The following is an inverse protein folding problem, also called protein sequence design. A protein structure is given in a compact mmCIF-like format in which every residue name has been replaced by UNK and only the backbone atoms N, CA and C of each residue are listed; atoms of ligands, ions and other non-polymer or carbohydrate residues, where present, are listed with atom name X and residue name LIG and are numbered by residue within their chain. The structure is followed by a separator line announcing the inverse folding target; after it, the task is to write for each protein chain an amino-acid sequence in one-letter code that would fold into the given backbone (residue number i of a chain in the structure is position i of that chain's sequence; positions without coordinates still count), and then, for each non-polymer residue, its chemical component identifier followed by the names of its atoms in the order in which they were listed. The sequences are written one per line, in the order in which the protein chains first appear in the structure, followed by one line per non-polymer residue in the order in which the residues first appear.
data_IF_415339791727
#
_entry.id   IF_415339791727
#
_cell.length_a   1.000
_cell.length_b   1.000
_cell.length_c   1.000
_cell.angle_alpha   90.00
_cell.angle_beta   90.00
_cell.angle_gamma   90.00
#
_symmetry.space_group_name_H-M   'P 1'
#
loop_
_entity.id
_entity.type
_entity.pdbx_description
1 polymer ?
#
# COMPACT_ATOMS: atom_id res chain seq x y z
N UNK A 1 -45.22 -19.36 59.78
CA UNK A 1 -44.98 -19.53 58.11
C UNK A 1 -43.88 -18.63 57.36
N UNK A 2 -43.17 -19.72 56.67
CA UNK A 2 -41.91 -19.43 56.15
C UNK A 2 -42.30 -19.28 54.97
N UNK A 3 -42.04 -18.18 53.63
CA UNK A 3 -41.99 -17.88 52.76
C UNK A 3 -40.82 -18.21 52.00
N UNK A 4 -40.65 -19.34 50.85
CA UNK A 4 -39.92 -19.43 49.96
C UNK A 4 -39.74 -18.67 48.96
N UNK A 5 -38.78 -18.21 48.77
CA UNK A 5 -38.71 -17.06 47.44
C UNK A 5 -37.95 -17.75 46.23
N UNK A 6 -38.63 -18.42 45.43
CA UNK A 6 -38.09 -18.87 44.20
C UNK A 6 -37.08 -18.14 43.40
N UNK A 7 -35.85 -18.53 43.64
CA UNK A 7 -35.11 -17.64 42.05
C UNK A 7 -35.02 -18.24 41.02
N UNK A 8 -35.47 -17.70 39.70
CA UNK A 8 -35.78 -17.72 38.26
C UNK A 8 -34.09 -18.15 37.93
N UNK A 9 -34.33 -19.39 37.00
CA UNK A 9 -32.97 -19.70 36.34
C UNK A 9 -32.41 -19.35 35.11
N UNK A 10 -31.07 -19.00 35.83
CA UNK A 10 -30.75 -18.00 34.73
C UNK A 10 -30.48 -18.90 32.97
N UNK A 11 -30.93 -18.67 32.00
CA UNK A 11 -30.63 -19.08 30.38
C UNK A 11 -29.11 -18.27 30.05
N UNK A 12 -28.61 -19.75 29.76
CA UNK A 12 -27.44 -19.80 29.73
C UNK A 12 -27.70 -18.91 27.81
N UNK A 13 -27.51 -18.14 27.04
CA UNK A 13 -27.70 -17.81 25.67
C UNK A 13 -25.85 -18.32 25.78
N UNK A 14 -26.42 -19.74 24.42
CA UNK A 14 -25.28 -20.45 23.68
C UNK A 14 -24.89 -19.04 22.97
N UNK A 15 -23.49 -18.59 22.79
CA UNK A 15 -23.02 -17.64 21.56
C UNK A 15 -22.73 -18.73 20.48
N UNK A 16 -23.25 -19.20 19.80
CA UNK A 16 -23.18 -19.65 18.49
C UNK A 16 -22.25 -18.87 17.92
N UNK A 17 -21.06 -19.12 17.83
CA UNK A 17 -19.62 -18.72 16.79
C UNK A 17 -20.31 -19.10 15.58
N UNK A 18 -20.62 -18.54 14.73
CA UNK A 18 -21.00 -18.87 13.67
C UNK A 18 -19.70 -18.53 12.81
N UNK A 19 -19.18 -19.52 12.94
CA UNK A 19 -17.75 -19.62 12.20
C UNK A 19 -17.82 -19.76 11.06
N UNK A 20 -18.16 -18.81 10.16
CA UNK A 20 -18.43 -18.57 8.21
C UNK A 20 -17.28 -18.86 7.66
N UNK A 21 -17.15 -20.78 7.82
CA UNK A 21 -16.05 -21.23 6.94
C UNK A 21 -16.34 -20.57 5.36
N UNK A 22 -15.24 -19.93 5.37
CA UNK A 22 -14.94 -18.67 4.12
C UNK A 22 -14.65 -19.87 3.03
N UNK A 23 -15.41 -20.70 2.36
CA UNK A 23 -15.47 -21.61 1.17
C UNK A 23 -14.36 -21.02 -0.03
N UNK A 24 -13.94 -20.87 -0.32
CA UNK A 24 -11.91 -20.84 -1.08
C UNK A 24 -13.34 -20.11 -2.03
N UNK A 25 -12.94 -19.52 -2.85
CA UNK A 25 -13.25 -18.74 -4.09
C UNK A 25 -12.67 -20.22 -5.27
N UNK A 26 -13.49 -19.70 -6.15
CA UNK A 26 -12.80 -20.86 -7.55
C UNK A 26 -12.31 -19.34 -8.15
N UNK A 27 -11.05 -19.59 -9.21
CA UNK A 27 -10.28 -19.48 -9.71
C UNK A 27 -11.29 -18.38 -11.43
N UNK A 28 -11.14 -17.63 -11.22
CA UNK A 28 -11.96 -16.61 -12.38
C UNK A 28 -12.07 -16.96 -13.65
N UNK A 29 -10.63 -17.86 -14.18
CA UNK A 29 -10.50 -18.44 -15.78
C UNK A 29 -11.22 -19.54 -15.86
N UNK A 30 -12.15 -19.51 -17.18
CA UNK A 30 -13.09 -20.44 -17.24
C UNK A 30 -12.64 -21.76 -17.51
N UNK A 31 -12.96 -22.90 -17.05
CA UNK A 31 -12.69 -24.21 -17.00
C UNK A 31 -11.20 -24.23 -15.83
N UNK A 32 -10.92 -23.62 -15.18
CA UNK A 32 -10.12 -23.88 -13.97
C UNK A 32 -10.74 -24.16 -12.80
N UNK A 33 -10.50 -25.48 -11.76
CA UNK A 33 -11.04 -26.14 -10.81
C UNK A 33 -10.07 -25.71 -9.50
N UNK A 34 -9.06 -24.61 -9.85
CA UNK A 34 -8.44 -24.42 -8.68
C UNK A 34 -8.82 -23.55 -7.59
N UNK A 35 -8.96 -23.55 -6.14
CA UNK A 35 -9.58 -22.86 -5.48
C UNK A 35 -8.41 -21.60 -5.22
N UNK A 36 -8.81 -20.58 -5.46
CA UNK A 36 -7.96 -18.90 -5.07
C UNK A 36 -8.05 -18.92 -3.33
N UNK A 37 -6.99 -18.98 -2.69
CA UNK A 37 -6.79 -18.54 -1.53
C UNK A 37 -7.52 -17.07 -0.89
N UNK A 38 -7.34 -17.03 0.19
CA UNK A 38 -8.33 -15.94 0.53
C UNK A 38 -7.70 -14.25 0.66
N UNK A 39 -6.33 -14.48 0.12
CA UNK A 39 -5.93 -13.12 -0.27
C UNK A 39 -6.10 -12.53 -1.72
N UNK A 40 -6.67 -13.95 -2.36
CA UNK A 40 -7.34 -12.77 -3.62
C UNK A 40 -8.46 -12.36 -3.67
N UNK A 41 -8.50 -11.37 -3.07
CA UNK A 41 -9.66 -10.30 -3.31
C UNK A 41 -9.61 -9.25 -4.79
N UNK A 42 -8.43 -9.04 -5.08
CA UNK A 42 -8.37 -8.31 -6.65
C UNK A 42 -8.71 -8.99 -7.26
N UNK A 43 -8.49 -10.34 -7.87
CA UNK A 43 -8.71 -11.40 -8.75
C UNK A 43 -8.68 -12.72 -8.66
N UNK A 44 -9.94 -12.98 -8.45
CA UNK A 44 -10.50 -14.90 -8.45
C UNK A 44 -9.22 -15.65 -9.19
N UNK A 45 -7.94 -15.26 -9.23
CA UNK A 45 -7.04 -15.86 -10.05
C UNK A 45 -6.25 -16.85 -9.27
N UNK A 46 -6.22 -18.54 -9.04
CA UNK A 46 -4.79 -19.33 -8.95
C UNK A 46 -4.01 -18.74 -9.31
N UNK A 47 -2.70 -19.33 -8.77
CA UNK A 47 -1.47 -18.56 -7.93
C UNK A 47 -0.69 -18.50 -9.76
N UNK A 48 -1.18 -19.88 -10.14
CA UNK A 48 -0.39 -20.71 -11.71
C UNK A 48 -0.96 -19.32 -13.21
N UNK A 49 -2.59 -18.94 -12.95
CA UNK A 49 -2.91 -17.96 -13.78
C UNK A 49 -2.59 -16.85 -13.57
N UNK A 50 -2.50 -16.33 -12.14
CA UNK A 50 -1.86 -15.08 -11.71
C UNK A 50 -0.58 -14.74 -12.39
N UNK A 51 0.55 -15.82 -12.14
CA UNK A 51 1.70 -15.79 -12.51
C UNK A 51 1.77 -15.51 -14.40
N UNK A 52 1.39 -16.06 -15.19
CA UNK A 52 0.92 -16.07 -16.64
C UNK A 52 0.27 -14.99 -16.68
N UNK A 53 -0.56 -13.98 -16.38
CA UNK A 53 -1.36 -13.20 -16.60
C UNK A 53 -0.37 -11.90 -16.03
N UNK A 54 0.64 -11.87 -15.01
CA UNK A 54 1.43 -10.94 -14.79
C UNK A 54 2.65 -10.96 -15.48
N UNK A 55 3.22 -12.10 -16.40
CA UNK A 55 4.38 -12.14 -17.46
C UNK A 55 3.57 -11.70 -18.60
N UNK A 56 2.75 -11.98 -19.36
CA UNK A 56 1.98 -11.49 -20.19
C UNK A 56 2.05 -9.65 -20.18
N UNK A 57 1.10 -9.62 -19.41
CA UNK A 57 0.86 -8.24 -18.82
C UNK A 57 2.67 -6.91 -19.11
N UNK A 58 3.32 -7.58 -18.51
CA UNK A 58 4.61 -7.15 -17.75
C UNK A 58 5.25 -6.53 -19.46
N UNK A 59 5.39 -7.97 -19.94
CA UNK A 59 5.88 -7.66 -21.24
C UNK A 59 5.27 -6.53 -22.31
N UNK A 60 3.75 -6.85 -22.46
CA UNK A 60 3.51 -5.86 -23.31
C UNK A 60 3.53 -4.76 -22.77
N UNK A 61 3.43 -4.13 -21.30
CA UNK A 61 3.82 -2.62 -20.81
C UNK A 61 5.42 -2.43 -20.74
N UNK A 62 6.44 -3.02 -20.91
CA UNK A 62 7.76 -3.03 -21.00
C UNK A 62 7.91 -2.60 -22.32
N UNK A 63 7.12 -3.04 -23.68
CA UNK A 63 7.15 -2.55 -24.83
C UNK A 63 6.22 -1.47 -25.33
N UNK A 64 5.72 -0.91 -24.23
CA UNK A 64 4.88 0.40 -25.05
C UNK A 64 5.09 1.56 -23.80
N UNK A 65 5.64 1.26 -23.00
CA UNK A 65 5.67 2.49 -22.12
C UNK A 65 6.62 4.00 -22.80
N UNK A 66 6.98 3.52 -23.71
CA UNK A 66 8.14 4.63 -24.58
C UNK A 66 6.75 5.51 -26.08
N UNK A 67 5.66 5.16 -25.47
CA UNK A 67 4.83 5.49 -26.47
C UNK A 67 3.78 6.77 -25.48
N UNK A 68 3.35 6.23 -24.12
CA UNK A 68 2.69 6.84 -23.19
C UNK A 68 2.84 8.17 -22.89
N UNK A 69 1.68 9.10 -23.17
CA UNK A 69 1.80 10.42 -22.28
C UNK A 69 1.92 10.12 -20.68
N UNK A 70 2.83 10.98 -19.89
CA UNK A 70 3.08 10.96 -18.60
C UNK A 70 1.34 11.83 -18.22
N UNK A 71 0.78 11.02 -17.24
CA UNK A 71 -0.29 10.89 -16.60
C UNK A 71 -2.00 10.69 -17.65
N UNK A 72 -1.61 10.27 -18.39
CA UNK A 72 -2.87 9.60 -19.37
C UNK A 72 -3.22 8.12 -18.62
N UNK A 73 -4.82 8.09 -19.12
CA UNK A 73 -5.26 6.73 -18.44
C UNK A 73 -4.64 5.65 -18.52
N UNK A 74 -3.97 5.27 -19.56
CA UNK A 74 -2.81 4.61 -20.11
C UNK A 74 -1.91 4.35 -19.17
N UNK A 75 -1.00 5.36 -19.05
CA UNK A 75 -0.34 5.92 -17.79
C UNK A 75 -0.24 5.11 -16.39
N UNK A 76 -1.68 5.18 -16.11
CA UNK A 76 -2.42 5.41 -14.40
C UNK A 76 -2.63 3.79 -14.71
N UNK A 77 -3.36 3.62 -15.10
CA UNK A 77 -3.55 2.07 -15.39
C UNK A 77 -2.10 0.91 -15.67
N UNK A 78 -1.32 1.62 -16.34
CA UNK A 78 -0.08 0.62 -15.76
C UNK A 78 0.41 0.87 -14.59
N UNK A 79 0.31 1.76 -14.25
CA UNK A 79 0.94 2.21 -12.46
C UNK A 79 0.41 0.93 -11.62
N UNK A 80 -1.35 1.21 -11.34
CA UNK A 80 -1.84 0.73 -10.72
C UNK A 80 -1.81 -0.87 -10.87
N UNK A 81 -2.13 -1.46 -11.90
CA UNK A 81 -1.47 -2.77 -12.25
C UNK A 81 -0.04 -3.33 -11.69
N UNK A 82 1.09 -2.53 -12.29
CA UNK A 82 2.41 -2.75 -11.75
C UNK A 82 2.35 -2.52 -9.89
N UNK A 83 1.82 -1.92 -9.20
CA UNK A 83 1.55 -1.94 -7.55
C UNK A 83 0.66 -3.28 -6.99
N UNK A 84 -0.29 -3.29 -8.41
CA UNK A 84 -1.43 -4.38 -8.33
C UNK A 84 -0.63 -5.61 -7.94
N UNK A 85 0.23 -6.30 -8.89
CA UNK A 85 1.25 -7.27 -8.68
C UNK A 85 2.06 -7.50 -7.87
N UNK A 86 2.84 -6.13 -7.86
CA UNK A 86 4.10 -6.60 -6.19
C UNK A 86 3.11 -6.79 -4.86
N UNK A 87 2.02 -6.48 -5.20
CA UNK A 87 1.37 -6.33 -3.49
C UNK A 87 0.80 -8.06 -3.76
N UNK A 88 -0.14 -8.90 -5.12
CA UNK A 88 -0.53 -9.82 -4.65
C UNK A 88 0.64 -10.59 -4.77
N UNK A 89 1.78 -10.64 -5.63
CA UNK A 89 3.15 -11.43 -5.53
C UNK A 89 3.43 -11.75 -4.31
N UNK A 90 3.53 -10.55 -3.68
CA UNK A 90 3.89 -10.51 -2.27
C UNK A 90 2.72 -11.49 -0.80
N UNK A 91 1.86 -11.40 -1.15
CA UNK A 91 0.70 -12.26 -0.65
C UNK A 91 0.71 -13.67 -0.68
N UNK A 92 0.88 -13.99 -2.15
CA UNK A 92 0.83 -15.55 -2.94
C UNK A 92 2.41 -15.56 -2.07
N UNK A 93 3.44 -15.23 -1.54
CA UNK A 93 4.95 -15.40 -1.21
C UNK A 93 4.58 -16.01 0.12
N UNK A 94 3.53 -15.49 1.02
CA UNK A 94 3.51 -15.32 2.43
C UNK A 94 2.18 -16.46 2.67
N UNK A 95 1.41 -16.85 1.88
CA UNK A 95 0.39 -18.09 2.03
C UNK A 95 0.99 -19.30 2.48
N UNK A 96 -0.39 -20.01 2.85
CA UNK A 96 -0.68 -21.70 3.22
C UNK A 96 -1.77 -22.40 2.96
N UNK A 97 -1.11 -23.25 1.90
CA UNK A 97 0.09 -23.82 2.16
C UNK A 97 1.32 -23.23 1.50
N UNK A 98 2.39 -22.94 1.73
CA UNK A 98 3.94 -22.21 1.16
C UNK A 98 4.26 -22.63 -0.18
N UNK A 99 4.17 -22.03 -1.12
CA UNK A 99 4.35 -22.17 -2.77
C UNK A 99 5.85 -22.85 -2.90
N UNK A 100 6.12 -23.61 -3.91
CA UNK A 100 6.96 -24.56 -4.19
C UNK A 100 8.28 -23.74 -4.33
N UNK A 101 9.40 -23.97 -4.62
CA UNK A 101 10.67 -23.11 -4.89
C UNK A 101 10.61 -22.28 -6.21
N UNK A 102 9.89 -23.53 -7.21
CA UNK A 102 9.46 -22.88 -8.16
C UNK A 102 9.05 -21.48 -8.10
N UNK A 103 7.68 -21.50 -7.73
CA UNK A 103 6.71 -20.66 -8.04
C UNK A 103 7.34 -19.67 -6.77
N UNK A 104 7.63 -19.52 -6.03
CA UNK A 104 8.60 -18.75 -5.07
C UNK A 104 9.46 -17.76 -5.68
N UNK A 105 10.24 -18.58 -6.80
CA UNK A 105 11.42 -17.83 -7.65
C UNK A 105 10.47 -16.69 -8.73
N UNK A 106 9.30 -17.62 -9.41
CA UNK A 106 8.37 -16.73 -10.96
C UNK A 106 8.01 -15.29 -9.98
N UNK A 107 7.30 -15.32 -8.26
CA UNK A 107 6.66 -14.72 -7.93
C UNK A 107 7.98 -13.48 -7.61
N UNK A 108 9.31 -13.93 -6.77
CA UNK A 108 10.04 -12.78 -7.01
C UNK A 108 10.33 -12.31 -8.18
N UNK A 109 10.33 -12.67 -9.44
CA UNK A 109 10.68 -12.20 -10.64
C UNK A 109 9.47 -11.14 -11.04
N UNK A 110 8.45 -11.73 -11.10
CA UNK A 110 7.33 -10.83 -10.99
C UNK A 110 7.43 -9.42 -10.06
N UNK A 111 7.78 -9.50 -9.22
CA UNK A 111 7.88 -8.40 -7.98
C UNK A 111 9.19 -7.28 -8.32
N UNK A 112 10.39 -8.08 -8.60
CA UNK A 112 11.69 -7.54 -9.03
C UNK A 112 11.03 -6.54 -10.55
N UNK A 113 10.05 -7.38 -11.64
CA UNK A 113 9.84 -6.72 -13.05
C UNK A 113 9.21 -5.72 -12.75
N UNK A 114 7.94 -5.83 -12.10
CA UNK A 114 7.07 -4.67 -11.81
C UNK A 114 7.68 -3.88 -11.53
N UNK A 115 8.44 -4.04 -10.15
CA UNK A 115 9.19 -2.90 -9.11
C UNK A 115 9.99 -1.51 -10.64
N UNK A 116 10.55 -2.56 -10.93
CA UNK A 116 11.99 -1.87 -12.28
C UNK A 116 10.82 -1.30 -13.06
N UNK A 117 9.69 -1.73 -13.68
CA UNK A 117 8.73 -1.09 -14.30
C UNK A 117 8.31 0.19 -13.62
N UNK A 118 7.70 -0.10 -12.46
CA UNK A 118 7.08 1.14 -11.83
C UNK A 118 7.89 1.91 -11.68
N UNK A 119 9.34 1.97 -11.66
CA UNK A 119 10.34 2.92 -11.12
C UNK A 119 10.50 3.78 -12.92
N UNK A 120 9.93 3.42 -14.36
CA UNK A 120 9.93 4.27 -15.40
C UNK A 120 8.62 4.66 -15.35
N UNK A 121 7.70 3.99 -14.88
CA UNK A 121 6.39 4.68 -14.81
C UNK A 121 6.28 6.05 -13.72
N UNK A 122 7.28 6.61 -13.53
CA UNK A 122 7.41 7.35 -12.36
C UNK A 122 6.82 9.18 -13.10
N UNK A 123 6.07 9.79 -12.74
CA UNK A 123 5.95 11.11 -13.08
C UNK A 123 7.02 11.95 -13.37
N UNK A 124 8.11 11.58 -12.48
CA UNK A 124 9.65 12.49 -11.90
C UNK A 124 10.69 11.38 -11.76
N UNK A 125 11.52 11.28 -11.42
CA UNK A 125 12.72 11.17 -11.06
C UNK A 125 13.29 10.89 -9.77
N UNK A 126 13.34 10.69 -9.08
CA UNK A 126 14.02 10.94 -7.40
C UNK A 126 15.20 10.29 -7.34
N UNK A 127 15.58 11.88 -6.51
CA UNK A 127 16.88 11.95 -6.33
C UNK A 127 17.11 11.23 -4.87
N UNK A 128 18.13 10.67 -4.53
CA UNK A 128 18.59 10.17 -3.46
C UNK A 128 19.25 11.35 -2.61
N UNK A 129 18.82 12.09 -2.24
CA UNK A 129 19.12 13.31 -1.13
C UNK A 129 18.72 13.09 0.51
N UNK A 130 19.60 13.64 0.98
CA UNK A 130 19.15 14.15 2.19
C UNK A 130 19.31 15.47 2.51
N UNK A 131 17.93 15.52 3.00
CA UNK A 131 17.43 17.37 2.94
C UNK A 131 16.79 16.71 4.28
N UNK A 132 17.58 17.89 5.42
CA UNK A 132 16.81 18.33 6.60
C UNK A 132 15.67 19.35 6.91
N UNK A 133 14.44 18.12 7.37
CA UNK A 133 13.06 18.97 7.15
C UNK A 133 12.53 18.79 9.13
N UNK A 134 11.79 19.95 8.67
CA UNK A 134 10.85 19.40 10.34
C UNK A 134 9.36 19.22 9.23
N UNK A 135 8.98 18.17 10.10
CA UNK A 135 7.81 17.86 9.93
C UNK A 135 6.97 17.78 11.01
N UNK A 136 5.36 18.39 10.95
CA UNK A 136 4.45 18.73 11.67
C UNK A 136 3.17 18.38 11.43
N UNK A 137 2.51 17.59 12.50
CA UNK A 137 0.77 17.37 12.27
C UNK A 137 0.07 18.51 13.17
N UNK A 138 -1.22 18.75 12.43
CA UNK A 138 -1.65 19.50 13.10
C UNK A 138 -3.09 18.90 12.77
N UNK A 139 -3.40 18.17 13.11
CA UNK A 139 -4.94 17.08 12.66
C UNK A 139 -6.31 17.71 14.01
N UNK A 140 -7.30 17.80 13.37
CA UNK A 140 -7.87 18.64 14.28
C UNK A 140 -8.72 17.28 15.33
N UNK A 141 -8.43 17.73 16.61
CA UNK A 141 -8.67 16.44 17.41
C UNK A 141 -7.56 15.70 17.53
N UNK A 142 -6.24 15.90 16.76
CA UNK A 142 -4.94 14.93 16.96
C UNK A 142 -4.22 15.57 17.70
N UNK A 143 -3.41 15.06 18.80
CA UNK A 143 -1.88 15.69 19.43
C UNK A 143 -1.12 16.38 18.36
N UNK A 144 -0.77 17.77 18.40
CA UNK A 144 0.01 18.59 18.32
C UNK A 144 1.43 17.81 18.24
N UNK A 145 2.22 17.26 17.00
CA UNK A 145 3.54 16.50 16.65
C UNK A 145 4.50 17.61 16.16
N UNK A 146 5.93 17.22 16.39
CA UNK A 146 6.76 18.10 15.34
C UNK A 146 8.15 17.01 15.62
N UNK A 147 8.68 16.95 14.26
CA UNK A 147 9.98 15.99 14.53
C UNK A 147 11.34 16.70 13.49
N UNK A 148 12.34 16.74 13.83
CA UNK A 148 12.79 17.01 12.89
C UNK A 148 13.71 15.96 12.06
N UNK A 149 13.94 15.53 10.89
CA UNK A 149 14.15 14.34 10.18
C UNK A 149 15.19 14.66 8.95
N UNK A 150 15.32 13.35 7.89
CA UNK A 150 15.71 13.95 6.63
C UNK A 150 14.88 13.20 5.65
N UNK A 151 14.77 13.89 4.55
CA UNK A 151 14.47 12.79 3.50
C UNK A 151 15.87 11.76 2.90
N UNK A 152 15.24 10.80 2.15
CA UNK A 152 15.61 9.54 1.97
C UNK A 152 15.49 9.27 0.10
N UNK A 153 14.73 10.22 -0.48
CA UNK A 153 14.66 10.89 -1.47
C UNK A 153 13.84 11.49 -1.88
N UNK A 154 13.90 12.51 -2.81
CA UNK A 154 12.90 13.47 -3.42
C UNK A 154 12.60 13.70 -4.80
N UNK A 155 11.77 14.02 -5.14
CA UNK A 155 11.59 14.54 -6.36
C UNK A 155 10.20 15.62 -6.33
N UNK A 156 10.10 16.27 -7.60
CA UNK A 156 9.50 17.73 -7.57
C UNK A 156 7.47 17.44 -6.93
N UNK A 157 7.36 15.85 -6.72
CA UNK A 157 6.33 16.03 -6.46
C UNK A 157 6.03 15.10 -5.46
N UNK A 158 7.06 14.91 -4.28
CA UNK A 158 7.05 14.45 -3.15
C UNK A 158 8.30 13.76 -2.74
N UNK A 159 8.44 13.32 -1.76
CA UNK A 159 9.65 12.79 -1.11
C UNK A 159 9.71 11.05 0.08
N UNK A 160 10.69 10.17 0.42
CA UNK A 160 10.68 9.38 1.09
C UNK A 160 11.32 10.31 2.11
N UNK A 161 11.10 9.46 3.70
CA UNK A 161 11.66 10.05 4.61
C UNK A 161 11.20 9.20 5.84
N UNK A 162 11.84 9.49 6.53
CA UNK A 162 11.75 8.68 7.85
C UNK A 162 10.76 9.35 9.04
N UNK A 163 10.17 9.00 9.89
CA UNK A 163 9.04 9.37 11.05
C UNK A 163 8.97 8.62 12.47
N UNK A 164 8.84 9.15 13.27
CA UNK A 164 9.02 8.34 14.73
C UNK A 164 7.84 8.39 14.93
N UNK A 165 6.59 9.54 14.59
CA UNK A 165 5.28 9.56 15.00
C UNK A 165 4.61 8.40 14.09
N UNK A 166 3.38 7.68 14.76
CA UNK A 166 2.30 7.20 13.57
C UNK A 166 1.40 7.58 12.90
N UNK A 167 1.68 7.87 11.65
CA UNK A 167 0.63 8.43 10.22
C UNK A 167 -0.18 7.46 9.73
N UNK A 168 -1.27 7.96 9.19
CA UNK A 168 -2.13 6.96 8.46
C UNK A 168 -1.94 7.86 6.80
N UNK A 169 -2.35 6.61 6.04
CA UNK A 169 -2.81 7.16 4.83
C UNK A 169 -3.96 8.53 4.41
N UNK A 170 -3.44 9.63 3.94
CA UNK A 170 -4.20 10.36 3.50
C UNK A 170 -4.04 11.69 4.63
N UNK A 171 -3.32 11.66 6.10
CA UNK A 171 -2.80 12.52 7.07
C UNK A 171 -2.16 13.53 5.87
N UNK A 172 -2.40 14.51 6.33
CA UNK A 172 -1.52 16.17 6.08
C UNK A 172 -0.64 16.30 6.62
N UNK A 173 0.42 17.08 6.61
CA UNK A 173 1.60 16.93 7.14
C UNK A 173 2.58 18.81 6.57
N UNK A 174 2.45 19.70 7.58
CA UNK A 174 3.44 20.41 6.82
C UNK A 174 4.78 19.95 6.90
N UNK A 175 5.51 20.53 6.06
CA UNK A 175 7.08 19.73 5.86
C UNK A 175 7.81 21.54 5.50
N UNK A 176 8.62 21.39 6.50
CA UNK A 176 9.29 22.72 6.21
C UNK A 176 11.14 22.40 6.38
N UNK A 177 11.21 22.69 5.01
CA UNK A 177 12.90 22.67 5.06
C UNK A 177 13.86 23.60 5.89
N UNK A 178 14.97 23.03 6.13
CA UNK A 178 15.39 23.71 7.34
C UNK A 178 16.44 24.53 6.95
N UNK A 179 17.06 24.05 5.33
CA UNK A 179 18.24 25.18 4.69
C UNK A 179 17.86 26.24 3.92
N UNK A 180 16.50 26.13 3.52
CA UNK A 180 15.82 27.14 2.67
C UNK A 180 14.71 27.63 3.40
N UNK A 181 14.27 27.58 4.51
CA UNK A 181 12.93 27.97 5.48
C UNK A 181 11.48 27.94 4.20
N UNK A 182 11.46 27.04 3.30
CA UNK A 182 10.53 26.71 2.51
C UNK A 182 9.28 26.20 3.34
N UNK A 183 8.48 26.02 3.52
CA UNK A 183 6.90 25.42 4.09
C UNK A 183 6.15 24.62 2.84
N UNK A 184 5.56 23.30 2.80
CA UNK A 184 4.89 22.93 2.46
C UNK A 184 3.84 22.25 3.33
N UNK A 185 3.02 21.78 2.12
CA UNK A 185 1.71 20.70 3.02
C UNK A 185 2.18 19.66 2.20
N UNK A 186 1.57 18.15 2.53
CA UNK A 186 1.65 17.13 2.21
C UNK A 186 0.99 16.15 2.31
N UNK A 187 0.93 15.55 1.62
CA UNK A 187 -0.30 14.08 2.00
C UNK A 187 0.76 13.37 2.18
N UNK A 188 0.38 11.61 3.02
CA UNK A 188 0.83 10.65 3.22
C UNK A 188 0.18 9.98 2.39
N UNK A 189 0.95 9.38 1.38
CA UNK A 189 0.53 8.27 0.37
C UNK A 189 0.44 6.84 0.72
N UNK A 190 1.79 6.36 1.73
CA UNK A 190 1.90 5.11 2.04
C UNK A 190 2.97 5.29 3.23
N UNK A 191 2.66 4.38 4.17
CA UNK A 191 3.48 4.33 5.32
C UNK A 191 4.56 3.03 5.84
N UNK A 192 4.91 2.87 6.44
CA UNK A 192 5.62 1.22 6.45
C UNK A 192 6.45 1.44 8.44
N UNK A 193 6.21 0.47 8.84
CA UNK A 193 7.17 0.21 10.21
C UNK A 193 8.19 -0.12 9.51
N UNK A 194 9.35 0.64 9.96
CA UNK A 194 10.69 -0.50 10.01
C UNK A 194 10.49 -1.30 11.02
N UNK A 195 11.93 -2.28 11.02
CA UNK A 195 12.55 -2.71 12.42
C UNK A 195 13.37 -2.12 13.46
N UNK A 196 13.46 -0.70 12.97
CA UNK A 196 13.90 0.25 14.41
C UNK A 196 12.49 0.42 14.91
N UNK A 197 11.60 0.24 14.50
CA UNK A 197 10.34 0.85 15.43
C UNK A 197 9.82 2.22 14.87
N UNK A 198 10.69 2.84 13.63
CA UNK A 198 9.91 3.89 13.49
C UNK A 198 9.56 4.07 12.41
N UNK A 199 8.63 5.00 11.00
CA UNK A 199 7.68 5.03 10.15
C UNK A 199 8.45 5.31 9.09
N UNK A 200 9.01 4.57 8.29
CA UNK A 200 9.23 5.34 6.76
C UNK A 200 7.91 5.76 5.66
N UNK A 201 7.59 6.93 5.52
CA UNK A 201 6.80 7.23 4.52
C UNK A 201 7.20 8.03 3.40
N UNK A 202 5.82 7.71 2.65
CA UNK A 202 5.99 8.03 1.23
C UNK A 202 5.33 9.51 0.99
N UNK A 203 5.63 10.88 0.75
CA UNK A 203 4.30 11.63 0.71
C UNK A 203 4.36 12.64 -0.63
N UNK A 204 3.05 12.90 -1.02
CA UNK A 204 3.33 13.96 -2.15
C UNK A 204 2.77 15.04 -1.40
N UNK A 205 3.75 16.58 -2.26
CA UNK A 205 3.21 17.60 -2.35
C UNK A 205 2.22 18.30 -2.59
N UNK A 206 1.23 18.68 -1.52
CA UNK A 206 -0.02 19.63 -2.13
C UNK A 206 0.42 20.81 -2.59
N UNK A 207 1.18 21.23 -4.15
CA UNK A 207 1.07 22.17 -4.29
C UNK A 207 -0.60 23.25 -4.22
N UNK A 208 -0.46 24.14 -2.97
CA UNK A 208 -1.90 24.93 -3.00
C UNK A 208 -1.61 25.70 -4.28
N UNK A 209 -2.58 25.91 -5.11
CA UNK A 209 -3.15 26.92 -6.06
C UNK A 209 -2.72 28.45 -5.57
N UNK A 210 -1.12 28.51 -5.96
CA UNK A 210 -0.98 30.20 -5.85
C UNK A 210 -1.93 30.97 -6.02
N UNK A 211 -2.66 30.96 -5.01
CA UNK A 211 -3.21 32.45 -4.65
C UNK A 211 -2.27 33.63 -4.71
N UNK A 212 -2.38 34.08 -6.41
CA UNK A 212 -1.81 35.33 -6.81
C UNK A 212 -2.03 36.40 -5.70
N UNK A 213 -1.29 36.75 -4.44
CA UNK A 213 -1.40 38.27 -3.51
C UNK A 213 -0.10 38.96 -5.01
N UNK A 214 -0.83 39.84 -5.21
CA UNK A 214 -0.58 41.03 -5.84
C UNK A 214 0.48 41.75 -4.69
#
# INVERSE_FOLDING_TARGET
MKTEIQQPASSQSENLHNDTVEIPGQCCVPGCEQSVGPAAELESMCLAHFVNSCYARLEELSRSTHTWAIGGTAWESARDFVRECVQTATRFSQHVPAPSNLERARLVDIATWATELGRRLRRSPRNPVAITIRLMSEQPGGLYWEEETYTLDISCHGARMNCKHAVKNDDVLKVLRLDTGEQLEARVVWHRLTSSGSYELGIEFLYGGSSSAR
#
